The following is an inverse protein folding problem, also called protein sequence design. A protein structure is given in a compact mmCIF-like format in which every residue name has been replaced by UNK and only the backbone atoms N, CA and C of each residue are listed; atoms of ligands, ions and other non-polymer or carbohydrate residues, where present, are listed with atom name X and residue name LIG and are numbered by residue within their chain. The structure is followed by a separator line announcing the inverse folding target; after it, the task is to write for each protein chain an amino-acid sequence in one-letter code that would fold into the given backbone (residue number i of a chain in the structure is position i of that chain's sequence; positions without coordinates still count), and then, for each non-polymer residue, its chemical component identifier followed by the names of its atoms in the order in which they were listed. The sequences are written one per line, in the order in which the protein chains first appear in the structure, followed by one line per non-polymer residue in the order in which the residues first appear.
data_IF_986136150998
#
_entry.id   IF_986136150998
#
_cell.length_a   1.000
_cell.length_b   1.000
_cell.length_c   1.000
_cell.angle_alpha   90.00
_cell.angle_beta   90.00
_cell.angle_gamma   90.00
#
_symmetry.space_group_name_H-M   'P 1'
#
loop_
_entity.id
_entity.type
_entity.pdbx_description
1 polymer ?
#
# COMPACT_ATOMS: atom_id res chain seq x y z
N UNK A 1 -19.43 -0.73 -21.36
CA UNK A 1 -18.75 0.59 -22.08
C UNK A 1 -18.92 1.51 -21.13
N UNK A 2 -17.78 1.70 -20.31
CA UNK A 2 -17.31 2.88 -19.84
C UNK A 2 -16.44 4.07 -20.18
N UNK A 3 -17.31 5.21 -20.43
CA UNK A 3 -16.80 6.30 -21.68
C UNK A 3 -15.62 6.78 -20.58
N UNK A 4 -14.12 6.90 -21.52
CA UNK A 4 -13.33 7.59 -21.42
C UNK A 4 -13.72 9.21 -21.39
N UNK A 5 -13.76 9.62 -20.46
CA UNK A 5 -13.82 11.67 -20.30
C UNK A 5 -12.59 12.10 -21.12
N UNK A 6 -13.12 12.37 -22.33
CA UNK A 6 -11.95 12.97 -23.37
C UNK A 6 -10.96 14.27 -22.50
N UNK A 7 -9.67 13.68 -22.75
CA UNK A 7 -8.83 14.94 -22.21
C UNK A 7 -8.57 15.59 -23.45
N UNK A 8 -9.50 16.72 -23.41
CA UNK A 8 -9.40 17.89 -24.47
C UNK A 8 -7.90 18.92 -24.24
N UNK A 9 -7.27 18.50 -25.50
CA UNK A 9 -5.89 19.20 -25.53
C UNK A 9 -6.33 21.00 -25.67
N UNK A 10 -6.45 21.67 -25.42
CA UNK A 10 -6.36 23.16 -25.73
C UNK A 10 -5.28 24.17 -25.50
N UNK A 11 -4.76 24.39 -26.70
CA UNK A 11 -3.83 25.62 -26.43
C UNK A 11 -4.25 26.45 -27.37
N UNK A 12 -4.54 28.19 -26.67
CA UNK A 12 -3.40 29.10 -26.56
C UNK A 12 -2.97 29.60 -25.57
N UNK A 13 -2.16 30.51 -25.04
CA UNK A 13 -1.59 31.44 -24.76
C UNK A 13 -0.44 30.94 -23.07
N UNK A 14 0.78 31.01 -23.94
CA UNK A 14 2.14 31.36 -23.08
C UNK A 14 2.43 30.15 -22.33
N UNK A 15 3.48 29.72 -22.26
CA UNK A 15 4.20 28.90 -21.63
C UNK A 15 4.10 27.51 -21.20
N UNK A 16 4.68 26.37 -21.84
CA UNK A 16 4.33 24.84 -22.17
C UNK A 16 4.15 24.04 -20.48
N UNK A 17 3.13 24.28 -20.72
CA UNK A 17 2.65 23.72 -19.10
C UNK A 17 1.07 23.15 -19.51
N UNK A 18 0.89 21.49 -18.68
CA UNK A 18 -0.06 20.49 -19.12
C UNK A 18 -0.55 20.39 -17.58
N UNK A 19 -2.32 21.34 -17.38
CA UNK A 19 -2.49 20.73 -16.37
C UNK A 19 -4.22 19.99 -16.46
N UNK A 20 -4.18 19.50 -15.01
CA UNK A 20 -5.15 18.61 -15.06
C UNK A 20 -6.79 19.09 -14.52
N UNK A 21 -7.48 19.29 -15.71
CA UNK A 21 -9.27 19.55 -15.44
C UNK A 21 -9.79 18.58 -14.68
N UNK A 22 -9.29 18.04 -13.53
CA UNK A 22 -10.05 17.10 -13.10
C UNK A 22 -11.15 17.70 -12.03
N UNK A 23 -12.22 18.01 -12.29
CA UNK A 23 -12.82 18.77 -10.58
C UNK A 23 -12.40 18.20 -9.47
N UNK A 24 -12.29 19.78 -8.85
CA UNK A 24 -11.59 20.06 -7.09
C UNK A 24 -10.20 19.37 -7.54
N UNK A 25 -9.46 18.93 -8.59
CA UNK A 25 -7.74 19.10 -8.26
C UNK A 25 -7.05 20.30 -8.48
N UNK A 26 -6.31 20.07 -7.74
CA UNK A 26 -5.34 22.01 -7.59
C UNK A 26 -3.99 21.36 -7.32
N UNK A 27 -3.88 20.34 -8.78
CA UNK A 27 -2.22 20.22 -9.00
C UNK A 27 -1.82 21.27 -9.80
N UNK A 28 -0.56 20.99 -9.73
CA UNK A 28 0.57 22.46 -10.20
C UNK A 28 -0.05 22.33 -12.04
N UNK A 29 0.60 22.74 -12.90
CA UNK A 29 0.75 22.30 -14.34
C UNK A 29 2.49 21.63 -14.34
N UNK A 30 2.09 20.91 -15.03
CA UNK A 30 2.95 19.76 -15.54
C UNK A 30 3.69 20.11 -16.70
N UNK A 31 5.00 19.94 -16.26
CA UNK A 31 5.57 20.14 -17.72
C UNK A 31 5.95 19.38 -19.00
N UNK A 32 5.15 17.74 -18.62
CA UNK A 32 5.17 17.07 -19.72
C UNK A 32 4.11 16.61 -19.87
N UNK A 33 3.58 15.99 -20.91
CA UNK A 33 2.42 15.02 -20.99
C UNK A 33 2.11 14.01 -20.38
N UNK A 34 3.68 13.44 -20.18
CA UNK A 34 3.70 11.76 -19.51
C UNK A 34 3.34 12.09 -17.80
N UNK A 35 3.92 13.21 -17.59
CA UNK A 35 3.48 13.62 -16.22
C UNK A 35 2.48 13.96 -15.35
N UNK A 36 1.16 14.70 -16.49
CA UNK A 36 -0.06 14.38 -16.69
C UNK A 36 -0.54 13.25 -16.78
N UNK A 37 -0.45 12.63 -17.57
CA UNK A 37 -1.45 11.36 -17.86
C UNK A 37 -1.07 10.53 -16.58
N UNK A 38 0.25 10.19 -16.28
CA UNK A 38 0.67 9.72 -14.59
C UNK A 38 -0.47 10.07 -13.96
N UNK A 39 -0.51 11.22 -12.94
CA UNK A 39 -1.21 11.93 -12.52
C UNK A 39 -3.02 11.59 -12.87
N UNK A 40 -3.21 11.47 -13.58
CA UNK A 40 -4.42 11.26 -14.13
C UNK A 40 -4.84 9.71 -13.73
N UNK A 41 -4.00 9.33 -13.46
CA UNK A 41 -4.33 7.63 -12.40
C UNK A 41 -4.94 8.05 -11.39
N UNK A 42 -4.41 8.97 -10.97
CA UNK A 42 -5.21 9.40 -9.34
C UNK A 42 -6.23 9.71 -9.44
N UNK A 43 -6.99 10.21 -9.79
CA UNK A 43 -8.30 10.41 -10.96
C UNK A 43 -9.03 9.25 -10.71
N UNK A 44 -8.04 8.04 -11.43
CA UNK A 44 -8.98 6.68 -12.11
C UNK A 44 -9.21 6.09 -10.74
N UNK A 45 -10.07 5.99 -10.41
CA UNK A 45 -10.74 5.15 -9.22
C UNK A 45 -9.94 3.47 -9.32
N UNK A 46 -9.61 2.83 -10.61
CA UNK A 46 -9.29 1.83 -11.40
C UNK A 46 -8.53 1.20 -10.04
N UNK A 47 -8.69 0.38 -9.81
CA UNK A 47 -8.29 -0.70 -8.40
C UNK A 47 -8.07 -1.97 -9.19
N UNK A 48 -7.38 -2.66 -10.00
CA UNK A 48 -7.20 -3.36 -10.42
C UNK A 48 -6.93 -4.48 -10.16
N UNK A 49 -6.43 -4.53 -8.69
CA UNK A 49 -5.74 -5.85 -8.14
C UNK A 49 -6.51 -5.69 -6.75
N UNK A 50 -7.22 -7.06 -5.81
CA UNK A 50 -7.73 -7.28 -5.40
C UNK A 50 -7.23 -8.73 -4.40
N UNK A 51 -7.76 -8.55 -2.67
CA UNK A 51 -7.07 -9.32 -1.75
C UNK A 51 -8.30 -11.23 -2.31
N UNK A 52 -7.16 -12.07 -2.39
CA UNK A 52 -7.97 -13.08 -3.32
C UNK A 52 -8.58 -13.75 -2.20
N UNK A 53 -8.63 -13.06 -0.79
CA UNK A 53 -9.09 -13.74 0.29
C UNK A 53 -10.57 -13.75 0.71
N UNK A 54 -11.32 -14.50 0.68
CA UNK A 54 -12.60 -14.85 0.50
C UNK A 54 -13.25 -14.15 1.59
N UNK A 55 -14.02 -13.10 1.66
CA UNK A 55 -14.49 -12.37 2.61
C UNK A 55 -13.73 -10.84 2.92
N UNK A 56 -12.88 -10.69 2.50
CA UNK A 56 -11.84 -9.47 2.98
C UNK A 56 -12.39 -8.24 2.19
N UNK A 57 -12.80 -8.01 2.96
CA UNK A 57 -13.18 -5.59 2.46
C UNK A 57 -12.49 -5.23 1.45
N UNK A 58 -11.18 -5.42 0.80
CA UNK A 58 -10.20 -5.40 0.49
C UNK A 58 -9.94 -6.82 -1.32
N UNK A 59 -11.10 -7.43 -1.37
CA UNK A 59 -11.43 -8.47 -2.27
C UNK A 59 -12.21 -7.88 -3.41
N UNK A 60 -12.28 -9.11 -4.36
CA UNK A 60 -13.56 -8.89 -5.65
C UNK A 60 -14.74 -8.28 -4.90
N UNK A 61 -15.19 -7.25 -5.34
CA UNK A 61 -16.33 -6.73 -5.52
C UNK A 61 -16.19 -5.66 -3.83
N UNK A 62 -14.82 -5.41 -3.18
CA UNK A 62 -14.62 -4.96 -2.21
C UNK A 62 -13.77 -3.26 -2.65
N UNK A 63 -13.13 -2.88 -2.10
CA UNK A 63 -12.39 -1.83 -2.23
C UNK A 63 -10.82 -2.22 -3.04
N UNK A 64 -10.48 -3.03 -2.86
CA UNK A 64 -9.17 -3.13 -3.97
C UNK A 64 -7.78 -2.50 -3.73
N UNK A 65 -7.57 -2.34 -4.78
CA UNK A 65 -5.82 -1.69 -4.54
C UNK A 65 -5.35 -1.05 -5.71
N UNK A 66 -4.91 0.08 -5.83
CA UNK A 66 -4.45 0.66 -6.76
C UNK A 66 -3.02 -0.53 -7.40
N UNK A 67 -2.10 -0.71 -6.49
CA UNK A 67 -0.94 -1.25 -7.04
C UNK A 67 -0.87 -2.79 -6.62
N UNK A 68 -0.21 -3.77 -7.32
CA UNK A 68 0.09 -4.77 -7.39
C UNK A 68 0.75 -4.93 -6.12
N UNK A 69 1.90 -4.42 -5.79
CA UNK A 69 2.98 -4.42 -4.84
C UNK A 69 1.97 -4.12 -3.29
N UNK A 70 0.80 -3.08 -3.24
CA UNK A 70 -0.34 -2.96 -2.05
C UNK A 70 -0.83 -4.07 -1.82
N UNK A 71 -1.85 -4.82 -2.57
CA UNK A 71 -1.98 -5.71 -2.58
C UNK A 71 -1.61 -7.42 -2.01
N UNK A 72 0.04 -7.08 -2.94
CA UNK A 72 0.26 -8.14 -1.79
C UNK A 72 1.36 -7.65 -0.42
N UNK A 73 0.91 -6.41 -0.01
CA UNK A 73 1.74 -6.72 1.60
C UNK A 73 0.32 -6.66 2.26
N UNK A 74 -0.66 -6.16 1.53
CA UNK A 74 -1.71 -6.74 2.09
C UNK A 74 -2.25 -8.17 2.90
N UNK A 75 -1.74 -8.82 1.84
CA UNK A 75 -1.92 -10.13 1.98
C UNK A 75 -1.03 -10.87 3.40
N UNK A 76 0.16 -10.23 3.83
CA UNK A 76 0.59 -10.32 5.41
C UNK A 76 -0.84 -9.99 6.29
N UNK A 77 -1.79 -9.26 5.93
CA UNK A 77 -2.59 -9.28 7.33
C UNK A 77 -3.24 -10.35 7.59
N UNK A 78 -3.43 -10.96 6.35
CA UNK A 78 -4.13 -12.88 6.47
C UNK A 78 -3.37 -13.44 7.25
N UNK A 79 -1.86 -13.33 6.94
CA UNK A 79 -1.06 -14.89 6.96
C UNK A 79 -0.21 -14.34 8.69
N UNK A 80 -0.14 -13.35 9.06
CA UNK A 80 1.21 -12.43 9.72
C UNK A 80 0.15 -13.15 11.54
N UNK A 81 1.06 -13.47 12.32
CA UNK A 81 1.10 -13.70 13.57
C UNK A 81 0.47 -12.76 14.48
N UNK A 82 0.41 -11.32 13.91
CA UNK A 82 -0.06 -10.41 15.11
C UNK A 82 1.20 -9.89 15.58
N UNK A 83 2.48 -9.34 15.11
CA UNK A 83 3.27 -8.93 16.17
C UNK A 83 2.92 -7.85 17.55
N UNK A 84 3.30 -7.70 18.38
CA UNK A 84 3.14 -7.37 19.81
C UNK A 84 4.14 -6.30 20.09
N UNK A 85 4.21 -5.11 20.67
CA UNK A 85 5.05 -4.63 21.13
C UNK A 85 6.32 -5.46 22.73
N UNK A 86 7.20 -5.41 22.67
CA UNK A 86 7.61 -6.13 24.20
C UNK A 86 7.89 -5.44 25.42
N UNK A 87 8.21 -3.99 24.23
CA UNK A 87 8.55 -2.98 26.08
C UNK A 87 6.89 -2.35 25.96
N UNK A 88 5.70 -2.45 25.80
CA UNK A 88 4.86 -2.10 25.90
C UNK A 88 4.27 -2.78 27.61
N UNK A 89 3.62 -1.89 28.52
CA UNK A 89 2.85 -2.99 29.29
C UNK A 89 1.68 -3.70 29.43
N UNK A 90 0.83 -3.41 28.46
CA UNK A 90 -0.55 -3.87 28.15
C UNK A 90 -0.40 -4.98 27.25
N UNK A 91 0.68 -5.40 25.75
CA UNK A 91 0.91 -5.79 24.64
C UNK A 91 -0.63 -6.41 23.82
N UNK A 92 -1.36 -5.60 24.25
CA UNK A 92 -2.91 -5.55 23.54
C UNK A 92 -2.63 -5.28 22.12
N UNK A 93 -2.02 -4.52 21.53
CA UNK A 93 -2.17 -3.48 20.14
C UNK A 93 -0.63 -5.40 19.20
N UNK A 94 -1.42 -5.97 18.64
CA UNK A 94 -0.86 -6.65 17.59
C UNK A 94 -0.49 -6.10 16.22
N UNK A 95 0.57 -5.63 15.77
CA UNK A 95 0.87 -5.18 14.57
C UNK A 95 0.53 -6.46 13.37
N UNK A 96 -0.06 -6.01 12.41
CA UNK A 96 0.23 -6.91 11.30
C UNK A 96 1.90 -7.63 10.52
N UNK A 97 2.45 -6.15 10.78
CA UNK A 97 3.62 -5.90 10.06
C UNK A 97 5.39 -5.99 11.00
N UNK A 98 6.16 -6.23 10.34
CA UNK A 98 7.25 -6.11 11.60
C UNK A 98 7.83 -4.42 11.40
N UNK A 99 7.08 -3.78 10.28
CA UNK A 99 8.30 -3.12 10.04
C UNK A 99 7.11 -1.80 10.59
N UNK A 100 5.92 -1.79 10.90
CA UNK A 100 4.75 -1.31 11.57
C UNK A 100 5.33 -0.73 13.19
N UNK A 101 5.57 -2.71 13.83
CA UNK A 101 6.23 -2.57 15.16
C UNK A 101 7.39 -1.94 15.25
N UNK A 102 8.36 -2.08 14.70
CA UNK A 102 9.77 -1.69 14.86
C UNK A 102 9.92 -0.11 14.09
N UNK A 103 9.50 -0.06 12.93
CA UNK A 103 10.07 1.81 12.61
C UNK A 103 9.21 2.47 13.15
N UNK A 104 7.91 2.19 12.94
CA UNK A 104 6.38 3.10 13.61
C UNK A 104 6.76 3.62 14.71
N UNK A 105 6.35 2.14 15.44
CA UNK A 105 5.64 2.50 17.03
C UNK A 105 6.92 2.21 17.85
N UNK A 106 8.02 1.17 17.87
CA UNK A 106 9.32 1.23 18.88
C UNK A 106 9.65 2.36 18.95
N UNK A 107 9.90 2.94 17.32
CA UNK A 107 11.38 3.85 17.33
C UNK A 107 10.54 5.51 17.61
N UNK A 108 9.15 5.66 18.03
CA UNK A 108 8.25 6.72 18.37
C UNK A 108 8.18 7.04 19.83
N UNK A 109 7.50 5.41 20.02
CA UNK A 109 7.15 5.24 21.38
C UNK A 109 8.09 4.75 22.67
N UNK A 110 9.13 4.02 22.20
CA UNK A 110 10.30 3.34 22.54
C UNK A 110 11.82 3.81 21.89
N UNK A 111 11.44 5.09 21.88
CA UNK A 111 12.88 5.65 21.33
C UNK A 111 14.85 5.02 21.71
N UNK A 112 14.51 4.84 22.84
CA UNK A 112 15.71 4.62 23.30
C UNK A 112 15.56 2.84 22.99
N UNK A 113 14.84 2.38 22.24
CA UNK A 113 14.67 0.97 21.79
C UNK A 113 15.68 1.04 20.26
N UNK A 114 16.67 0.23 20.11
CA UNK A 114 17.36 0.33 18.81
C UNK A 114 16.69 -1.49 18.12
N UNK A 115 16.82 -1.55 16.70
CA UNK A 115 16.50 -2.75 16.35
C UNK A 115 17.07 -4.04 16.37
N UNK A 116 18.21 -4.30 17.22
CA UNK A 116 18.97 -5.04 17.57
C UNK A 116 18.91 -5.38 19.24
N UNK A 117 17.68 -4.73 19.93
CA UNK A 117 17.66 -5.37 20.94
C UNK A 117 16.62 -6.58 20.56
N UNK A 118 16.95 -7.66 21.63
CA UNK A 118 16.93 -8.77 21.64
C UNK A 118 15.45 -9.22 22.35
N UNK A 119 14.77 -8.56 22.81
CA UNK A 119 13.19 -8.63 22.90
C UNK A 119 12.54 -8.49 21.56
N UNK A 120 12.81 -7.27 20.87
CA UNK A 120 12.20 -7.11 19.93
C UNK A 120 12.59 -8.01 18.68
N UNK A 121 14.23 -8.45 18.04
CA UNK A 121 13.85 -9.36 17.96
C UNK A 121 13.59 -10.80 18.10
N UNK A 122 13.10 -11.57 19.38
CA UNK A 122 12.54 -12.54 19.31
C UNK A 122 11.00 -12.33 19.34
N UNK A 123 10.47 -11.10 19.34
CA UNK A 123 9.09 -10.93 18.22
C UNK A 123 8.86 -10.83 17.21
N UNK A 124 10.27 -10.32 16.49
CA UNK A 124 10.00 -10.44 14.95
C UNK A 124 10.42 -11.68 14.54
N UNK A 125 11.13 -12.70 15.37
CA UNK A 125 11.66 -14.29 14.91
C UNK A 125 10.15 -14.84 15.00
N UNK A 126 9.46 -14.88 15.75
CA UNK A 126 8.05 -15.42 15.85
C UNK A 126 7.03 -15.39 14.23
N UNK A 127 7.40 -16.73 13.77
CA UNK A 127 6.43 -17.53 12.32
C UNK A 127 5.62 -17.97 12.75
N UNK A 128 4.25 -17.74 11.98
CA UNK A 128 3.15 -18.41 11.63
C UNK A 128 3.10 -19.87 12.09
N UNK A 129 3.08 -20.36 13.47
CA UNK A 129 2.73 -21.70 14.05
C UNK A 129 1.91 -22.14 12.90
N UNK A 130 2.25 -22.74 11.68
CA UNK A 130 0.91 -23.65 10.60
C UNK A 130 0.55 -23.00 9.84
N UNK A 131 1.20 -21.76 9.03
CA UNK A 131 1.44 -21.43 7.78
C UNK A 131 1.58 -22.06 6.47
N UNK A 132 0.55 -22.63 5.26
CA UNK A 132 0.76 -23.63 4.22
C UNK A 132 1.92 -23.44 3.34
N UNK A 133 3.46 -23.95 2.89
CA UNK A 133 4.19 -23.96 2.45
C UNK A 133 3.19 -22.97 1.24
N UNK A 134 2.98 -22.05 0.99
CA UNK A 134 2.50 -21.61 0.02
C UNK A 134 3.89 -21.57 -1.18
N UNK A 135 3.81 -22.46 -1.96
CA UNK A 135 4.72 -22.78 -3.34
C UNK A 135 4.84 -21.31 -4.35
N UNK A 136 5.99 -20.90 -4.12
CA UNK A 136 6.12 -19.38 -5.29
C UNK A 136 6.69 -20.80 -6.56
N UNK A 137 5.22 -21.18 -7.33
CA UNK A 137 5.98 -22.02 -8.68
C UNK A 137 5.62 -20.99 -9.40
N UNK A 138 7.02 -19.94 -9.54
CA UNK A 138 7.27 -19.31 -11.12
C UNK A 138 6.51 -20.53 -12.24
N UNK A 139 5.06 -19.78 -12.73
CA UNK A 139 4.84 -20.64 -14.08
C UNK A 139 5.03 -19.65 -15.01
N UNK A 140 5.77 -20.40 -16.15
CA UNK A 140 5.69 -19.54 -17.63
C UNK A 140 6.74 -18.26 -17.92
N UNK A 141 7.30 -18.41 -18.94
CA UNK A 141 7.04 -19.09 -19.94
C UNK A 141 7.51 -18.53 -21.83
#
# INVERSE_FOLDING_TARGET
MPSIQHIQTVPPHGTGSFQCDYLGCNAAPFQTQYLLNSHANVHSQNRPHFCPVPGCARGEGGKGFKRKNEMIRHGLVHDSPGYVCPFCPDQEHKYPRPDNLQRRHVRVHHSERNKDDPALREVLLQRPEGGPRGRRRRTGG
#
